data_IF_296127128455
#
_entry.id   IF_296127128455
#
_cell.length_a   1.000
_cell.length_b   1.000
_cell.length_c   1.000
_cell.angle_alpha   90.00
_cell.angle_beta   90.00
_cell.angle_gamma   90.00
#
_symmetry.space_group_name_H-M   'P 1'
#
loop_
_entity.id
_entity.type
_entity.pdbx_description
1 polymer ?
#
# COMPACT_ATOMS: atom_id res chain seq x y z
N UNK A 1 -6.37 12.24 14.13
CA UNK A 1 -8.08 11.81 14.53
C UNK A 1 -8.03 11.73 12.84
N UNK A 2 -8.36 10.62 12.02
CA UNK A 2 -8.94 10.89 10.80
C UNK A 2 -10.20 10.80 11.14
N UNK A 3 -10.97 11.30 9.89
CA UNK A 3 -12.47 12.20 10.26
C UNK A 3 -13.32 11.31 10.02
N UNK A 4 -14.78 10.94 10.27
CA UNK A 4 -15.69 9.92 10.42
C UNK A 4 -15.97 9.67 8.76
N UNK A 5 -15.85 10.59 8.11
CA UNK A 5 -16.30 10.21 6.55
C UNK A 5 -15.31 10.22 6.03
N UNK A 6 -14.64 10.00 5.91
CA UNK A 6 -12.71 9.63 5.30
C UNK A 6 -13.29 8.65 5.16
N UNK A 7 -13.56 7.56 6.40
CA UNK A 7 -13.39 6.46 6.77
C UNK A 7 -14.80 5.57 5.41
N UNK A 8 -15.74 6.33 5.27
CA UNK A 8 -16.72 5.71 5.17
C UNK A 8 -17.22 5.97 3.79
N UNK A 9 -16.35 6.85 2.94
CA UNK A 9 -16.12 7.39 1.12
C UNK A 9 -15.62 6.40 0.90
N UNK A 10 -14.22 5.39 1.84
CA UNK A 10 -13.62 4.74 1.20
C UNK A 10 -14.40 3.21 1.26
N UNK A 11 -14.87 2.91 2.20
CA UNK A 11 -15.64 1.37 2.32
C UNK A 11 -16.93 1.49 1.30
N UNK A 12 -17.52 2.75 0.71
CA UNK A 12 -18.26 2.60 -0.31
C UNK A 12 -18.08 1.77 -1.54
N UNK A 13 -17.07 1.65 -1.68
CA UNK A 13 -16.36 0.97 -3.37
C UNK A 13 -16.25 -0.37 -2.52
N UNK A 14 -16.27 -1.56 -3.64
CA UNK A 14 -15.85 -2.80 -3.62
C UNK A 14 -14.39 -2.67 -3.18
N UNK A 15 -14.28 -4.03 -2.56
CA UNK A 15 -12.86 -4.60 -2.36
C UNK A 15 -12.77 -5.32 -3.63
N UNK A 16 -11.51 -4.86 -3.84
CA UNK A 16 -10.74 -5.45 -5.12
C UNK A 16 -9.73 -6.75 -4.96
N UNK A 17 -8.94 -6.60 -4.15
CA UNK A 17 -7.82 -7.31 -3.57
C UNK A 17 -7.48 -7.36 -1.94
N UNK A 18 -6.80 -8.29 -1.65
CA UNK A 18 -6.67 -8.43 0.04
C UNK A 18 -5.28 -9.24 -0.22
N UNK A 19 -4.15 -8.90 0.63
CA UNK A 19 -2.64 -8.88 0.74
C UNK A 19 -2.65 -8.93 2.15
N UNK A 20 -1.28 -10.04 2.59
CA UNK A 20 -1.50 -10.54 3.73
C UNK A 20 0.07 -10.32 4.15
N UNK A 21 0.35 -9.89 5.46
CA UNK A 21 2.10 -10.05 5.61
C UNK A 21 1.54 -11.21 7.42
N UNK A 22 2.92 -10.78 8.11
CA UNK A 22 3.16 -11.55 9.34
C UNK A 22 1.93 -10.75 10.51
N UNK A 23 0.57 -10.99 10.14
CA UNK A 23 -0.20 -10.18 11.05
C UNK A 23 -0.72 -9.01 11.02
N UNK A 24 -0.71 -8.24 9.98
CA UNK A 24 -1.08 -7.39 9.24
C UNK A 24 -1.94 -7.81 7.51
N UNK A 25 -2.55 -6.75 6.88
CA UNK A 25 -3.39 -6.80 5.92
C UNK A 25 -3.05 -5.64 5.15
N UNK A 26 -3.77 -5.59 4.32
CA UNK A 26 -4.08 -4.49 3.02
C UNK A 26 -5.34 -5.07 1.96
N UNK A 27 -5.93 -4.09 2.33
CA UNK A 27 -7.16 -4.11 1.32
C UNK A 27 -6.65 -3.18 0.02
N UNK A 28 -7.00 -3.19 -1.19
CA UNK A 28 -7.87 -2.54 -2.80
C UNK A 28 -8.91 -2.52 -2.69
N UNK A 29 -9.40 -1.11 -2.46
CA UNK A 29 -10.68 -0.83 -3.18
C UNK A 29 -10.82 -0.29 -4.62
N UNK A 30 -12.43 -0.79 -5.24
CA UNK A 30 -12.08 -0.51 -6.79
C UNK A 30 -11.99 0.96 -7.26
N UNK A 31 -12.15 2.26 -5.71
CA UNK A 31 -11.64 3.37 -6.16
C UNK A 31 -10.25 3.63 -6.19
N UNK A 32 -9.32 2.78 -5.99
CA UNK A 32 -7.76 2.79 -5.87
C UNK A 32 -6.85 3.24 -4.50
N UNK A 33 -7.87 3.31 -3.29
CA UNK A 33 -7.55 3.30 -2.21
C UNK A 33 -6.92 2.33 -1.20
N UNK A 34 -5.84 2.42 0.14
CA UNK A 34 -5.69 0.98 -0.02
C UNK A 34 -5.82 1.28 1.77
N UNK A 35 -6.61 0.71 2.18
CA UNK A 35 -6.66 0.62 4.00
C UNK A 35 -5.89 -0.64 4.37
N UNK A 36 -5.07 0.02 5.38
CA UNK A 36 -4.18 -1.54 6.16
C UNK A 36 -4.85 -1.73 7.55
N UNK A 37 -4.79 -2.79 8.25
CA UNK A 37 -5.26 -3.11 9.30
C UNK A 37 -4.61 -4.78 9.94
N UNK A 38 -4.52 -4.68 11.17
CA UNK A 38 -3.82 -5.82 11.81
C UNK A 38 -2.34 -5.55 12.83
N UNK A 39 -1.50 -5.81 12.61
CA UNK A 39 -0.28 -5.56 13.50
C UNK A 39 -0.20 -4.04 13.47
N UNK A 40 -0.10 -3.45 14.68
CA UNK A 40 -0.28 -2.35 15.00
C UNK A 40 1.40 -1.54 14.98
N UNK A 41 2.52 -2.26 14.63
CA UNK A 41 3.68 -1.39 15.02
C UNK A 41 3.50 -0.58 13.37
N UNK A 42 4.25 0.64 13.66
CA UNK A 42 4.35 1.93 12.88
C UNK A 42 4.45 1.43 11.58
N UNK A 43 5.69 0.44 11.49
CA UNK A 43 5.86 -0.32 10.24
C UNK A 43 5.14 -0.25 8.78
N UNK A 44 3.96 -0.68 9.50
CA UNK A 44 3.07 -1.54 8.92
C UNK A 44 1.54 -0.14 8.11
N UNK A 45 1.49 0.58 8.92
CA UNK A 45 1.17 1.69 9.26
C UNK A 45 1.43 2.62 7.54
N UNK A 46 1.34 2.08 6.35
CA UNK A 46 1.53 2.91 5.41
C UNK A 46 1.19 4.47 5.40
N UNK A 47 2.15 5.42 4.74
CA UNK A 47 1.57 6.87 4.49
C UNK A 47 0.37 6.99 3.58
N UNK A 48 -0.55 7.24 4.40
CA UNK A 48 -2.00 7.84 3.34
C UNK A 48 -1.82 8.62 2.02
N UNK A 49 -0.60 9.71 2.05
CA UNK A 49 -0.74 10.21 0.99
C UNK A 49 -0.30 9.42 -0.37
N UNK A 50 0.04 8.27 -0.16
CA UNK A 50 1.08 7.55 -0.94
C UNK A 50 -0.27 6.40 -1.13
N UNK A 51 -1.29 5.82 -0.56
CA UNK A 51 -2.18 5.07 -0.71
C UNK A 51 -3.28 5.13 -1.31
N UNK A 52 -3.12 6.31 -2.90
CA UNK A 52 -3.97 6.34 -3.39
C UNK A 52 -3.80 6.23 -4.80
N UNK A 53 -5.37 5.77 -5.90
CA UNK A 53 -4.94 5.92 -7.43
C UNK A 53 -3.95 4.05 -7.18
N UNK A 54 -4.13 3.51 -6.57
CA UNK A 54 -3.59 2.03 -6.47
C UNK A 54 -3.89 0.94 -7.36
N UNK A 55 -3.35 0.47 -8.37
CA UNK A 55 -3.84 -0.65 -9.33
C UNK A 55 -3.45 -2.13 -9.10
N UNK A 56 -2.68 -2.18 -8.15
CA UNK A 56 -1.86 -3.55 -7.41
C UNK A 56 -1.25 -3.55 -6.14
N UNK A 57 -1.80 -4.72 -5.38
CA UNK A 57 -0.78 -4.72 -4.18
C UNK A 57 -0.11 -6.13 -4.25
N UNK A 58 1.07 -5.91 -3.30
CA UNK A 58 2.06 -7.18 -3.27
C UNK A 58 2.53 -7.21 -1.46
N UNK A 59 2.92 -8.45 -1.38
CA UNK A 59 3.05 -8.46 0.12
C UNK A 59 4.61 -9.43 0.25
N UNK A 60 5.02 -9.44 1.39
CA UNK A 60 6.43 -10.19 1.50
C UNK A 60 6.00 -10.75 3.50
N UNK A 61 6.60 -11.20 3.99
CA UNK A 61 6.59 -11.88 5.36
C UNK A 61 6.10 -10.57 5.82
N UNK A 62 6.83 -9.25 5.74
CA UNK A 62 7.03 -7.92 7.07
C UNK A 62 7.26 -6.53 6.13
N UNK A 63 6.10 -7.00 4.81
CA UNK A 63 6.01 -5.34 3.90
C UNK A 63 5.06 -5.55 3.31
N UNK A 64 4.69 -4.56 2.46
CA UNK A 64 3.94 -4.24 1.09
C UNK A 64 4.37 -3.58 0.35
N UNK A 65 4.05 -3.89 -1.11
CA UNK A 65 4.09 -2.94 -2.13
C UNK A 65 2.75 -2.79 -3.04
N UNK A 66 2.84 -1.28 -3.31
CA UNK A 66 1.52 -0.57 -4.09
C UNK A 66 1.83 -0.32 -4.96
N UNK A 67 1.32 -0.82 -6.73
CA UNK A 67 1.54 -0.32 -7.82
C UNK A 67 0.28 0.89 -7.92
N UNK A 68 1.13 2.10 -8.12
CA UNK A 68 0.06 3.10 -8.67
C UNK A 68 0.14 3.87 -10.58
N UNK A 69 -1.08 3.71 -10.59
CA UNK A 69 -1.54 3.99 -11.81
C UNK A 69 -0.82 5.07 -12.65
N UNK A 70 0.04 5.77 -12.11
CA UNK A 70 1.15 6.23 -13.07
C UNK A 70 2.57 5.99 -12.91
N UNK A 71 2.42 4.22 -12.89
CA UNK A 71 3.51 3.44 -13.32
C UNK A 71 4.76 3.73 -11.81
N UNK A 72 4.53 4.27 -11.14
CA UNK A 72 5.23 4.38 -9.82
C UNK A 72 4.87 3.24 -8.59
N UNK A 73 5.92 2.55 -7.88
CA UNK A 73 5.93 1.72 -6.55
C UNK A 73 6.08 2.95 -4.86
N UNK A 74 5.47 2.75 -4.45
CA UNK A 74 5.25 2.90 -2.95
C UNK A 74 5.44 1.73 -2.12
N UNK A 75 6.42 1.46 -1.07
CA UNK A 75 6.64 0.32 -0.86
C UNK A 75 6.32 0.37 0.91
N UNK A 76 5.92 -0.05 1.61
CA UNK A 76 5.56 0.40 3.11
C UNK A 76 5.99 -0.96 3.96
N UNK A 77 6.47 -0.95 5.28
CA UNK A 77 6.51 -2.38 6.02
C UNK A 77 7.89 -2.10 6.94
N UNK A 78 8.46 -3.52 7.30
CA UNK A 78 9.86 -3.76 8.00
C UNK A 78 11.19 -3.20 6.45
N UNK A 79 12.13 -2.72 7.35
CA UNK A 79 13.11 -2.29 6.17
C UNK A 79 13.65 -3.81 5.69
N UNK A 80 13.81 -4.40 6.28
CA UNK A 80 14.98 -5.66 6.47
C UNK A 80 13.83 -6.76 5.40
N UNK A 81 12.59 -6.44 5.31
CA UNK A 81 11.47 -7.38 4.17
C UNK A 81 11.31 -6.64 2.90
N UNK A 82 11.88 -5.20 2.69
CA UNK A 82 11.51 -4.58 1.38
C UNK A 82 10.49 -3.62 1.86
N UNK A 83 10.27 -3.24 3.34
CA UNK A 83 9.11 -1.88 3.63
C UNK A 83 9.89 -0.20 2.77
N UNK A 84 11.25 -0.44 2.21
CA UNK A 84 11.63 0.62 1.83
C UNK A 84 12.63 0.61 0.86
N UNK A 85 12.20 1.54 -0.51
CA UNK A 85 12.90 1.50 -1.51
C UNK A 85 13.87 2.78 -1.13
N UNK A 86 15.13 1.85 -1.53
CA UNK A 86 16.55 2.58 -1.25
C UNK A 86 16.63 3.76 -2.61
N UNK A 87 17.67 4.58 -2.51
CA UNK A 87 18.20 5.52 -3.27
C UNK A 87 18.38 5.21 -4.96
N UNK A 88 19.28 4.14 -4.91
CA UNK A 88 19.43 3.47 -6.42
C UNK A 88 18.71 2.36 -6.88
N UNK A 89 17.39 2.41 -6.35
CA UNK A 89 15.92 2.16 -6.72
C UNK A 89 15.02 2.82 -7.09
N UNK A 90 14.78 4.30 -6.32
CA UNK A 90 13.97 5.03 -6.15
C UNK A 90 13.69 5.78 -7.27
N UNK A 91 14.67 5.74 -8.86
CA UNK A 91 14.59 6.70 -9.98
C UNK A 91 13.99 5.38 -11.29
N UNK A 92 14.45 3.97 -10.42
CA UNK A 92 13.55 3.09 -11.82
C UNK A 92 12.31 2.82 -11.10
N UNK A 93 11.70 2.82 -10.03
CA UNK A 93 10.84 2.89 -9.47
C UNK A 93 9.59 3.78 -9.64
N UNK A 94 10.08 4.90 -10.20
CA UNK A 94 9.37 6.42 -9.79
C UNK A 94 8.40 5.95 -10.94
N UNK A 95 8.35 5.27 -11.99
CA UNK A 95 7.77 5.38 -13.53
C UNK A 95 7.46 4.08 -13.74
N UNK A 96 6.72 3.74 -15.09
CA UNK A 96 6.87 2.82 -16.20
C UNK A 96 6.87 1.20 -15.75
N UNK A 97 6.39 1.37 -14.32
CA UNK A 97 5.99 -0.10 -13.83
C UNK A 97 4.88 -0.31 -14.17
N UNK A 98 4.85 -1.61 -14.36
CA UNK A 98 3.03 -2.25 -15.10
C UNK A 98 2.73 -3.39 -14.07
N UNK A 99 3.62 -3.73 -13.80
CA UNK A 99 3.24 -5.41 -12.65
C UNK A 99 4.36 -5.13 -11.48
N UNK A 100 3.74 -5.61 -10.69
CA UNK A 100 4.48 -5.97 -8.98
C UNK A 100 3.88 -7.52 -8.45
#
# INVERSE_FOLDING_TARGET
LFNHIEIEANLSSGIKEVVASNGAFAALYTSGDVFTWGNKTQSYVGDPSQLSSVTKLASTSGAFAALKSDGSVYSWGEADSGGTIDASLSSKLSSGIVDI
#
